data_IF_091082894640
#
_entry.id   IF_091082894640
#
_cell.length_a   1.000
_cell.length_b   1.000
_cell.length_c   1.000
_cell.angle_alpha   90.00
_cell.angle_beta   90.00
_cell.angle_gamma   90.00
#
_symmetry.space_group_name_H-M   'P 1'
#
loop_
_entity.id
_entity.type
_entity.pdbx_description
1 polymer ?
#
# COMPACT_ATOMS: atom_id res chain seq x y z
N UNK A 1 46.10 -42.22 -40.71
CA UNK A 1 45.40 -42.14 -39.51
C UNK A 1 44.53 -41.88 -39.22
N UNK A 2 43.54 -43.00 -38.65
CA UNK A 2 42.23 -42.92 -38.09
C UNK A 2 41.96 -41.81 -36.75
N UNK A 3 41.13 -41.29 -36.89
CA UNK A 3 40.77 -40.81 -35.75
C UNK A 3 39.16 -40.70 -35.28
N UNK A 4 38.96 -41.72 -34.80
CA UNK A 4 37.40 -41.91 -34.04
C UNK A 4 36.92 -40.93 -33.53
N UNK A 5 35.53 -40.71 -34.82
CA UNK A 5 34.75 -39.75 -33.70
C UNK A 5 34.06 -40.20 -32.94
N UNK A 6 34.05 -40.28 -31.77
CA UNK A 6 33.03 -40.58 -30.60
C UNK A 6 31.67 -39.27 -30.27
N UNK A 7 30.49 -40.21 -30.42
CA UNK A 7 29.72 -39.51 -30.21
C UNK A 7 29.45 -39.84 -28.97
N UNK A 8 29.31 -37.99 -28.63
CA UNK A 8 28.61 -37.90 -27.31
C UNK A 8 27.04 -37.42 -27.55
N UNK A 9 26.20 -38.46 -27.26
CA UNK A 9 25.00 -38.41 -26.73
C UNK A 9 24.91 -37.39 -25.44
N UNK A 10 24.95 -36.23 -25.37
CA UNK A 10 24.44 -35.31 -24.35
C UNK A 10 22.51 -35.55 -24.83
N UNK A 11 22.08 -36.30 -23.83
CA UNK A 11 20.92 -36.57 -23.57
C UNK A 11 20.64 -35.04 -22.51
N UNK A 12 19.74 -33.70 -23.38
CA UNK A 12 19.30 -32.63 -22.91
C UNK A 12 18.13 -33.57 -21.87
N UNK A 13 18.80 -33.57 -20.46
CA UNK A 13 17.62 -33.51 -19.74
C UNK A 13 16.84 -32.25 -19.85
N UNK A 14 15.79 -32.10 -20.16
CA UNK A 14 14.91 -31.12 -19.95
C UNK A 14 14.51 -31.35 -18.56
N UNK A 15 15.16 -30.00 -17.40
CA UNK A 15 14.85 -28.88 -16.49
C UNK A 15 13.71 -28.48 -16.80
N UNK A 16 12.15 -29.26 -16.29
CA UNK A 16 11.40 -28.55 -16.27
C UNK A 16 11.07 -27.56 -15.05
N UNK A 17 11.47 -26.64 -15.45
CA UNK A 17 11.10 -26.04 -13.90
C UNK A 17 9.91 -25.38 -14.16
N UNK A 18 9.26 -25.88 -13.14
CA UNK A 18 7.50 -25.29 -13.39
C UNK A 18 7.68 -23.91 -12.10
N UNK A 19 7.18 -23.01 -12.61
CA UNK A 19 6.81 -21.71 -11.89
C UNK A 19 5.42 -21.72 -11.68
N UNK A 20 5.15 -20.88 -9.96
CA UNK A 20 3.89 -21.09 -9.48
C UNK A 20 3.13 -20.23 -10.61
N UNK A 21 3.24 -19.76 -11.52
CA UNK A 21 2.15 -19.05 -12.58
C UNK A 21 1.78 -20.01 -13.18
N UNK A 22 2.25 -21.15 -13.24
CA UNK A 22 1.43 -21.77 -14.18
C UNK A 22 0.78 -22.97 -13.34
N UNK A 23 0.97 -22.81 -12.42
CA UNK A 23 -0.28 -23.67 -11.71
C UNK A 23 -1.24 -22.69 -11.41
N UNK A 24 -0.97 -21.36 -11.25
CA UNK A 24 -2.27 -20.31 -11.13
C UNK A 24 -3.13 -20.46 -12.69
N UNK A 25 -2.61 -20.57 -13.51
CA UNK A 25 -3.04 -20.46 -14.92
C UNK A 25 -3.67 -21.76 -15.12
N UNK A 26 -3.33 -22.74 -14.92
CA UNK A 26 -4.11 -23.92 -14.87
C UNK A 26 -5.02 -23.94 -13.90
N UNK A 27 -5.27 -23.97 -12.64
CA UNK A 27 -6.12 -23.55 -11.93
C UNK A 27 -7.50 -22.35 -12.09
N UNK A 28 -6.83 -21.58 -13.06
CA UNK A 28 -7.89 -20.94 -13.75
C UNK A 28 -8.82 -21.49 -14.55
N UNK A 29 -8.89 -22.53 -15.18
CA UNK A 29 -9.24 -23.64 -15.85
C UNK A 29 -10.88 -24.61 -14.87
N UNK A 30 -10.45 -24.29 -13.59
CA UNK A 30 -11.45 -24.78 -12.81
C UNK A 30 -12.16 -23.91 -12.02
N UNK A 31 -13.33 -24.21 -12.33
CA UNK A 31 -14.45 -23.40 -11.88
C UNK A 31 -15.50 -23.88 -10.43
N UNK A 32 -15.23 -22.87 -9.63
CA UNK A 32 -16.07 -23.08 -8.44
C UNK A 32 -17.30 -23.63 -8.40
N UNK A 33 -18.21 -24.85 -8.34
CA UNK A 33 -19.93 -24.42 -8.45
C UNK A 33 -20.65 -24.01 -8.26
N UNK A 34 -20.19 -23.74 -6.76
CA UNK A 34 -21.09 -22.40 -5.92
C UNK A 34 -20.91 -21.15 -6.54
N UNK A 35 -20.86 -20.39 -7.28
CA UNK A 35 -20.16 -18.95 -7.64
C UNK A 35 -20.32 -19.02 -9.30
N UNK A 36 -19.91 -20.58 -9.92
CA UNK A 36 -19.51 -20.52 -11.15
C UNK A 36 -18.55 -19.47 -11.45
N UNK A 37 -17.59 -19.23 -11.06
CA UNK A 37 -15.99 -18.03 -11.03
C UNK A 37 -14.68 -19.26 -11.07
N UNK A 38 -14.05 -19.34 -11.48
CA UNK A 38 -13.11 -19.32 -11.35
C UNK A 38 -12.61 -19.71 -10.06
N UNK A 39 -11.47 -20.76 -9.57
CA UNK A 39 -11.12 -20.63 -8.59
C UNK A 39 -9.82 -19.26 -8.04
N UNK A 40 -9.12 -18.51 -8.94
CA UNK A 40 -8.59 -17.42 -8.51
C UNK A 40 -9.83 -16.40 -8.41
N UNK A 41 -10.57 -16.22 -9.30
CA UNK A 41 -10.91 -15.12 -9.37
C UNK A 41 -12.28 -15.04 -7.54
N UNK A 42 -12.01 -16.39 -7.49
CA UNK A 42 -13.10 -16.65 -5.96
C UNK A 42 -12.19 -16.02 -4.68
N UNK A 43 -10.85 -16.22 -4.93
CA UNK A 43 -9.73 -16.16 -4.06
C UNK A 43 -9.41 -17.38 -3.15
N UNK A 44 -10.42 -18.46 -4.05
CA UNK A 44 -9.64 -19.55 -3.09
C UNK A 44 -8.75 -20.47 -3.11
N UNK A 45 -7.99 -19.67 -4.04
CA UNK A 45 -6.46 -20.04 -3.53
C UNK A 45 -5.34 -19.35 -3.06
N UNK A 46 -4.73 -19.76 -1.87
CA UNK A 46 -3.61 -19.69 -1.05
C UNK A 46 -2.34 -19.36 -1.30
N UNK A 47 -1.63 -17.81 -1.22
CA UNK A 47 -0.34 -18.16 -1.78
C UNK A 47 0.80 -18.39 -1.28
N UNK A 48 0.78 -20.04 -0.74
CA UNK A 48 1.38 -21.14 -0.33
C UNK A 48 1.70 -22.06 -1.64
N UNK A 49 1.96 -22.00 -2.46
CA UNK A 49 2.69 -23.12 -3.51
C UNK A 49 3.53 -22.85 -3.28
N UNK A 50 4.09 -24.31 -3.24
CA UNK A 50 5.33 -25.21 -3.44
C UNK A 50 5.51 -25.81 -4.24
N UNK A 51 6.83 -26.09 -4.83
CA UNK A 51 7.23 -26.64 -5.93
C UNK A 51 8.45 -27.68 -5.74
N UNK A 52 8.32 -28.54 -5.84
CA UNK A 52 9.73 -29.20 -5.81
C UNK A 52 9.52 -30.96 -6.76
N UNK A 53 10.46 -30.62 -8.05
CA UNK A 53 10.44 -31.53 -9.25
C UNK A 53 9.36 -31.45 -9.32
N UNK A 54 8.36 -32.79 -9.57
CA UNK A 54 6.97 -32.71 -9.71
C UNK A 54 6.19 -33.15 -9.01
N UNK A 55 6.37 -32.70 -7.73
CA UNK A 55 5.75 -32.60 -6.63
C UNK A 55 4.68 -30.81 -6.14
N UNK A 56 3.67 -30.81 -6.06
CA UNK A 56 3.05 -29.74 -6.17
C UNK A 56 2.20 -29.30 -5.24
N UNK A 57 2.54 -28.61 -4.13
CA UNK A 57 1.71 -28.06 -3.01
C UNK A 57 1.11 -27.07 -2.89
N UNK A 58 -0.07 -26.69 -2.20
CA UNK A 58 -0.99 -25.79 -2.10
C UNK A 58 -2.35 -25.71 -1.36
N UNK A 59 -2.60 -24.92 -0.83
CA UNK A 59 -3.94 -24.60 0.15
C UNK A 59 -5.02 -23.91 -0.98
N UNK A 60 -6.17 -24.68 -0.95
CA UNK A 60 -7.06 -24.20 -1.05
C UNK A 60 -8.52 -23.64 -0.32
N UNK A 61 -8.62 -22.25 -0.22
CA UNK A 61 -9.65 -21.65 1.29
C UNK A 61 -11.41 -22.09 0.93
N UNK A 62 -12.00 -22.76 1.41
CA UNK A 62 -13.37 -22.73 1.40
C UNK A 62 -14.09 -21.83 2.67
N UNK A 63 -15.32 -21.51 2.27
CA UNK A 63 -16.10 -20.66 3.44
C UNK A 63 -16.39 -21.51 4.91
N UNK A 64 -16.71 -23.41 4.59
CA UNK A 64 -17.55 -23.83 5.45
C UNK A 64 -16.71 -25.27 5.16
N UNK A 65 -16.76 -25.86 6.42
CA UNK A 65 -16.05 -27.19 6.74
C UNK A 65 -16.90 -28.34 5.62
N UNK A 66 -18.05 -28.05 5.46
CA UNK A 66 -19.30 -29.04 4.71
C UNK A 66 -19.47 -28.81 3.61
N UNK A 67 -18.97 -27.77 2.77
CA UNK A 67 -19.25 -27.41 1.66
C UNK A 67 -19.09 -28.40 0.68
N UNK A 68 -20.39 -29.00 -0.26
CA UNK A 68 -20.69 -29.98 -0.51
C UNK A 68 -19.43 -30.28 -2.03
N UNK A 69 -18.85 -28.64 -2.25
CA UNK A 69 -17.79 -28.88 -3.51
C UNK A 69 -16.68 -29.26 -3.21
N UNK A 70 -16.28 -29.46 -1.96
CA UNK A 70 -14.71 -30.17 -1.71
C UNK A 70 -13.88 -30.72 -2.13
N UNK A 71 -14.72 -32.24 -2.67
CA UNK A 71 -14.03 -33.11 -3.11
C UNK A 71 -14.07 -33.22 -4.78
N UNK A 72 -15.29 -32.45 -5.27
CA UNK A 72 -15.31 -32.34 -6.82
C UNK A 72 -13.86 -31.40 -7.23
N UNK A 73 -14.02 -30.23 -6.22
CA UNK A 73 -12.89 -28.78 -6.78
C UNK A 73 -11.12 -29.28 -6.42
N UNK A 74 -11.32 -30.39 -5.52
CA UNK A 74 -9.66 -30.90 -5.43
C UNK A 74 -9.71 -31.60 -6.21
N UNK A 75 -10.79 -32.51 -6.79
CA UNK A 75 -10.47 -33.66 -8.01
C UNK A 75 -10.19 -32.82 -9.12
N UNK A 76 -10.82 -31.62 -9.23
CA UNK A 76 -10.73 -30.68 -11.27
C UNK A 76 -9.51 -30.27 -11.06
N UNK A 77 -8.65 -29.61 -9.91
CA UNK A 77 -7.73 -29.16 -9.62
C UNK A 77 -6.29 -29.85 -9.95
N UNK A 78 -6.46 -31.09 -9.41
CA UNK A 78 -5.52 -32.10 -9.76
C UNK A 78 -5.33 -32.56 -11.55
N UNK A 79 -6.89 -32.55 -11.51
CA UNK A 79 -6.66 -32.75 -13.37
C UNK A 79 -6.46 -31.99 -14.01
N UNK A 80 -6.38 -30.30 -13.73
CA UNK A 80 -6.06 -29.25 -14.45
C UNK A 80 -4.69 -29.13 -14.52
N UNK A 81 -4.04 -29.59 -13.05
CA UNK A 81 -2.86 -29.63 -13.09
C UNK A 81 -2.00 -30.66 -13.94
N UNK A 82 -2.60 -31.89 -14.14
CA UNK A 82 -2.08 -32.60 -14.95
C UNK A 82 -2.40 -32.88 -16.54
N UNK A 83 -3.18 -32.17 -16.79
CA UNK A 83 -4.03 -31.50 -18.41
C UNK A 83 -2.67 -30.08 -18.73
N UNK A 84 -2.92 -29.42 -18.04
CA UNK A 84 -1.98 -27.93 -18.81
C UNK A 84 -0.50 -27.66 -18.40
N UNK A 85 -0.28 -28.76 -17.32
CA UNK A 85 1.08 -28.63 -17.43
C UNK A 85 1.51 -29.89 -17.58
N UNK A 86 1.94 -30.96 -16.57
CA UNK A 86 2.62 -32.23 -17.09
C UNK A 86 1.71 -33.32 -16.30
N UNK A 87 1.47 -34.79 -16.90
CA UNK A 87 0.63 -35.53 -16.51
C UNK A 87 1.51 -36.56 -15.36
N UNK A 88 2.81 -36.31 -14.65
CA UNK A 88 3.28 -36.44 -13.63
C UNK A 88 3.59 -35.69 -12.60
N UNK A 89 2.52 -35.10 -12.42
CA UNK A 89 2.14 -33.84 -11.35
C UNK A 89 1.52 -34.44 -10.11
N UNK A 90 2.45 -34.39 -9.25
CA UNK A 90 1.91 -35.06 -7.64
C UNK A 90 1.20 -34.15 -6.87
N UNK A 91 0.00 -33.76 -7.09
CA UNK A 91 -0.68 -32.80 -6.18
C UNK A 91 -0.92 -32.74 -4.93
N UNK A 92 -0.57 -31.88 -3.90
CA UNK A 92 -0.71 -32.29 -2.44
C UNK A 92 -1.54 -30.60 -2.32
N UNK A 93 -3.15 -31.05 -2.52
CA UNK A 93 -3.89 -29.73 -2.18
C UNK A 93 -4.32 -29.78 -0.66
N UNK A 94 -4.04 -28.72 0.27
CA UNK A 94 -4.48 -28.49 1.43
C UNK A 94 -5.50 -27.70 1.28
N UNK A 95 -6.68 -28.17 2.29
CA UNK A 95 -8.18 -27.68 2.30
C UNK A 95 -8.10 -26.80 3.38
N UNK A 96 -8.33 -25.96 3.54
CA UNK A 96 -8.53 -24.43 4.88
C UNK A 96 -9.74 -23.95 4.77
N UNK A 97 -10.04 -23.38 5.74
CA UNK A 97 -11.67 -23.14 6.32
C UNK A 97 -11.46 -21.45 6.33
N UNK A 98 -12.39 -21.14 6.01
CA UNK A 98 -12.80 -19.27 6.73
C UNK A 98 -13.24 -19.78 8.28
N UNK A 99 -12.53 -19.61 9.39
CA UNK A 99 -13.05 -19.25 10.84
C UNK A 99 -13.98 -18.38 10.61
N UNK A 100 -15.29 -18.47 10.02
CA UNK A 100 -16.00 -17.63 10.68
C UNK A 100 -16.16 -17.41 12.04
N UNK A 101 -15.59 -16.97 13.00
CA UNK A 101 -15.33 -16.60 14.35
C UNK A 101 -16.90 -15.78 14.01
N UNK A 102 -17.55 -16.26 15.05
CA UNK A 102 -18.94 -15.67 15.57
C UNK A 102 -18.68 -14.19 15.74
N UNK A 103 -18.92 -13.09 15.17
CA UNK A 103 -18.84 -11.73 16.14
C UNK A 103 -18.69 -11.53 17.44
N UNK A 104 -17.51 -11.52 17.78
CA UNK A 104 -17.03 -10.74 19.16
C UNK A 104 -17.47 -9.71 18.95
N UNK A 105 -18.62 -9.30 19.56
CA UNK A 105 -18.19 -7.72 19.99
C UNK A 105 -17.47 -7.38 21.21
N UNK A 106 -16.14 -7.53 20.83
CA UNK A 106 -15.13 -7.17 21.43
C UNK A 106 -14.13 -5.95 20.71
N UNK A 107 -13.96 -5.05 21.23
CA UNK A 107 -13.08 -4.24 21.08
C UNK A 107 -11.93 -4.28 20.14
N UNK A 108 -12.37 -4.72 18.36
CA UNK A 108 -11.15 -4.34 17.85
C UNK A 108 -9.72 -3.30 18.20
N UNK A 109 -9.13 -3.88 19.10
CA UNK A 109 -7.74 -2.83 18.83
C UNK A 109 -7.36 -2.84 17.73
N UNK A 110 -7.13 -1.80 17.08
CA UNK A 110 -6.11 -2.02 15.88
C UNK A 110 -4.99 -2.85 16.29
N UNK A 111 -4.15 -3.07 14.81
CA UNK A 111 -2.52 -4.03 15.78
C UNK A 111 -2.26 -2.81 15.50
N UNK A 112 -1.94 -1.58 15.49
CA UNK A 112 -1.03 -0.21 15.26
C UNK A 112 -1.41 0.59 17.16
N UNK A 113 -0.83 0.63 18.11
CA UNK A 113 -1.37 1.14 19.03
C UNK A 113 -0.99 2.75 19.01
N UNK A 114 -1.79 3.52 18.01
CA UNK A 114 -1.79 4.95 17.50
C UNK A 114 -3.19 5.35 17.94
N UNK A 115 -3.07 7.01 18.72
CA UNK A 115 -4.18 7.32 18.85
C UNK A 115 -4.84 8.08 17.70
N UNK A 116 -4.17 7.99 16.66
CA UNK A 116 -5.01 8.87 15.61
C UNK A 116 -4.33 7.96 14.36
N UNK A 117 -5.00 7.40 13.87
CA UNK A 117 -4.11 7.39 12.35
C UNK A 117 -5.45 7.31 11.16
N UNK A 118 -4.25 8.70 10.57
CA UNK A 118 -4.95 8.92 8.95
C UNK A 118 -4.02 8.53 7.69
N UNK A 119 -5.11 8.27 7.08
CA UNK A 119 -4.69 7.83 5.53
C UNK A 119 -4.40 9.37 4.83
N UNK A 120 -3.57 9.54 4.26
CA UNK A 120 -3.44 10.68 2.98
C UNK A 120 -3.39 10.30 1.62
N UNK A 121 -4.69 10.62 0.87
CA UNK A 121 -5.33 9.97 -0.06
C UNK A 121 -5.22 11.37 -1.70
N UNK A 122 -5.14 10.83 -2.56
CA UNK A 122 -4.77 11.18 -3.85
C UNK A 122 -5.99 10.62 -4.84
N UNK A 123 -6.99 11.48 -5.63
CA UNK A 123 -7.58 10.91 -6.88
C UNK A 123 -6.49 11.00 -7.99
N UNK A 124 -5.74 11.06 -8.19
CA UNK A 124 -4.98 11.43 -9.07
C UNK A 124 -3.30 11.48 -8.72
N UNK A 125 -2.14 10.21 -9.22
CA UNK A 125 -0.75 10.75 -9.45
C UNK A 125 -0.32 12.46 -9.52
N UNK A 126 0.91 12.39 -8.95
CA UNK A 126 1.16 13.61 -9.31
C UNK A 126 1.14 15.03 -8.75
N UNK A 127 0.17 14.34 -7.48
CA UNK A 127 -0.53 16.24 -7.17
C UNK A 127 0.41 16.19 -5.82
N UNK A 128 1.46 15.15 -5.72
CA UNK A 128 2.48 15.61 -4.37
C UNK A 128 1.87 14.94 -3.62
N UNK A 129 0.94 13.93 -3.16
CA UNK A 129 0.51 13.22 -1.78
C UNK A 129 1.53 12.86 -0.93
N UNK A 130 2.69 12.38 -1.49
CA UNK A 130 3.90 11.75 -0.64
C UNK A 130 4.90 12.84 -0.20
N UNK A 131 5.10 13.94 -0.89
CA UNK A 131 5.38 15.20 -0.72
C UNK A 131 4.90 16.16 1.08
N UNK A 132 3.50 15.78 0.52
CA UNK A 132 2.34 15.90 1.90
C UNK A 132 2.57 15.20 3.14
N UNK A 133 2.87 14.18 2.79
CA UNK A 133 2.74 13.09 3.80
C UNK A 133 3.90 13.30 4.84
N UNK A 134 5.31 13.06 4.12
CA UNK A 134 6.61 13.31 4.61
C UNK A 134 6.32 13.94 5.08
N UNK A 135 6.61 16.05 4.86
CA UNK A 135 6.41 16.55 5.52
C UNK A 135 5.38 17.04 6.79
N UNK A 136 4.19 16.72 6.44
CA UNK A 136 3.90 16.37 7.80
C UNK A 136 3.74 15.70 9.11
N UNK A 137 4.47 14.31 8.47
CA UNK A 137 5.03 13.22 9.76
C UNK A 137 6.40 14.20 10.57
N UNK A 138 7.80 14.73 9.57
CA UNK A 138 8.07 15.82 10.46
C UNK A 138 7.40 16.57 11.41
N UNK A 139 6.66 17.47 10.13
CA UNK A 139 6.21 18.93 10.83
C UNK A 139 5.26 18.26 12.70
N UNK A 140 4.82 16.68 12.74
CA UNK A 140 4.15 16.36 13.82
C UNK A 140 5.17 15.78 14.66
N UNK A 141 6.22 15.29 14.11
CA UNK A 141 7.55 14.47 15.10
C UNK A 141 8.33 15.88 15.76
N UNK A 142 7.99 17.33 15.08
CA UNK A 142 9.03 18.28 15.16
C UNK A 142 7.93 19.03 16.78
N UNK A 143 6.54 18.91 16.53
CA UNK A 143 6.03 18.71 17.59
C UNK A 143 5.95 18.11 18.75
N UNK A 144 6.65 17.05 18.79
CA UNK A 144 7.08 16.27 19.99
C UNK A 144 5.90 15.09 20.36
N UNK A 145 4.85 14.72 18.82
CA UNK A 145 4.30 13.66 18.97
C UNK A 145 4.97 12.38 18.27
N UNK A 146 4.86 11.14 19.04
CA UNK A 146 5.46 9.57 18.36
C UNK A 146 4.53 9.73 16.89
N UNK A 147 5.43 9.96 15.65
CA UNK A 147 5.01 9.79 14.60
C UNK A 147 5.23 8.03 14.03
N UNK A 148 3.90 7.51 13.43
CA UNK A 148 4.79 6.34 12.31
C UNK A 148 4.02 6.66 11.19
N UNK A 149 4.85 6.37 10.18
CA UNK A 149 4.44 6.78 8.53
C UNK A 149 4.85 5.58 7.88
N UNK A 150 3.51 4.15 7.14
CA UNK A 150 3.88 3.66 6.18
C UNK A 150 3.45 4.24 4.82
N UNK A 151 4.06 3.63 4.03
CA UNK A 151 4.54 3.88 2.28
C UNK A 151 3.57 2.85 2.25
N UNK A 152 2.20 2.79 1.80
CA UNK A 152 2.10 2.01 1.02
C UNK A 152 1.38 2.34 -0.80
N UNK A 153 2.41 3.45 -1.29
CA UNK A 153 2.34 3.15 -2.42
C UNK A 153 3.24 2.29 -2.98
N UNK A 154 3.03 1.24 -3.66
CA UNK A 154 3.77 0.18 -3.79
C UNK A 154 4.41 0.14 -5.37
N UNK A 155 3.58 1.20 -5.99
CA UNK A 155 4.08 1.35 -7.46
C UNK A 155 5.07 2.48 -7.54
N UNK A 156 5.32 3.31 -6.41
CA UNK A 156 5.96 4.50 -6.73
C UNK A 156 6.65 5.04 -5.22
N UNK A 157 7.14 3.75 -4.87
CA UNK A 157 7.35 4.11 -3.24
C UNK A 157 8.38 4.90 -2.89
N UNK A 158 8.05 6.61 -2.00
CA UNK A 158 8.78 7.56 -2.61
C UNK A 158 9.31 7.91 -1.21
N UNK A 159 8.82 7.37 -0.11
CA UNK A 159 9.13 7.69 1.45
C UNK A 159 10.93 7.41 1.62
N UNK A 160 11.66 6.21 1.49
CA UNK A 160 13.07 6.11 1.21
C UNK A 160 13.88 7.00 1.13
N UNK A 161 13.09 7.47 -0.14
CA UNK A 161 14.41 8.79 -0.82
C UNK A 161 13.74 10.15 -0.19
N UNK A 162 12.85 10.66 0.29
CA UNK A 162 12.24 11.56 0.96
C UNK A 162 12.81 11.59 2.18
N UNK A 163 13.05 10.82 2.87
CA UNK A 163 14.09 10.72 4.36
C UNK A 163 15.42 10.00 4.24
N UNK A 164 16.00 9.99 2.71
CA UNK A 164 17.36 10.05 2.99
C UNK A 164 17.88 8.08 3.40
N UNK A 165 16.58 7.34 3.01
CA UNK A 165 16.92 6.21 3.85
C UNK A 165 16.87 5.15 2.78
N UNK A 166 16.67 5.53 1.41
CA UNK A 166 17.37 4.29 0.21
C UNK A 166 18.13 3.03 0.32
N UNK A 167 19.57 3.42 1.23
CA UNK A 167 20.26 2.06 1.69
C UNK A 167 19.72 1.70 3.04
N UNK A 168 18.61 2.05 3.58
CA UNK A 168 18.60 1.72 4.91
C UNK A 168 18.12 0.01 4.49
N UNK A 169 18.08 -1.03 5.51
CA UNK A 169 17.25 -2.14 5.34
C UNK A 169 16.37 -2.90 6.56
N UNK A 170 15.08 -2.66 6.72
CA UNK A 170 14.71 -3.14 8.01
C UNK A 170 15.04 -4.17 8.58
N UNK A 171 15.12 -4.53 9.99
CA UNK A 171 15.78 -5.98 10.32
C UNK A 171 14.87 -6.25 11.56
N UNK A 172 14.88 -7.52 11.89
CA UNK A 172 14.56 -8.21 12.85
C UNK A 172 14.72 -8.34 14.22
N UNK A 173 13.62 -7.97 14.69
CA UNK A 173 13.45 -7.50 16.31
C UNK A 173 12.84 -8.86 16.71
N UNK A 174 13.47 -9.55 17.98
CA UNK A 174 12.91 -10.55 18.77
C UNK A 174 11.93 -10.00 20.16
N UNK A 175 10.57 -9.54 20.30
CA UNK A 175 10.03 -9.40 21.27
C UNK A 175 8.71 -10.10 21.82
N UNK A 176 8.57 -10.34 23.29
CA UNK A 176 8.28 -11.29 23.76
C UNK A 176 8.14 -12.53 22.95
N UNK A 177 8.88 -12.73 22.44
CA UNK A 177 9.00 -14.61 21.80
C UNK A 177 8.51 -14.15 19.66
N UNK A 178 8.15 -13.19 19.29
CA UNK A 178 7.59 -12.89 18.09
C UNK A 178 8.82 -12.30 17.17
N UNK A 179 9.00 -12.28 16.26
CA UNK A 179 9.89 -12.33 15.44
C UNK A 179 8.88 -11.08 14.68
N UNK A 180 9.51 -9.26 14.80
CA UNK A 180 8.64 -8.32 14.21
C UNK A 180 9.80 -7.45 13.73
N UNK A 181 9.30 -6.67 12.38
CA UNK A 181 10.45 -5.80 11.92
C UNK A 181 10.32 -4.52 12.57
N UNK A 182 11.94 -3.97 13.04
CA UNK A 182 11.99 -2.98 13.01
C UNK A 182 11.65 -1.50 12.39
N UNK A 183 11.30 -0.44 12.39
CA UNK A 183 10.82 0.12 11.60
C UNK A 183 12.03 1.20 11.36
N UNK A 184 12.66 1.54 10.13
CA UNK A 184 13.48 2.68 10.67
C UNK A 184 13.14 4.08 10.76
N UNK A 185 13.85 4.96 11.83
CA UNK A 185 13.60 6.29 11.93
C UNK A 185 14.47 6.82 11.88
N UNK A 186 13.89 7.80 11.10
CA UNK A 186 14.43 9.14 10.65
C UNK A 186 13.29 10.61 11.28
N UNK A 187 14.59 11.38 10.94
CA UNK A 187 13.75 12.80 11.97
C UNK A 187 12.72 12.79 12.79
N UNK A 188 12.92 12.02 13.62
CA UNK A 188 11.89 11.12 14.93
C UNK A 188 10.54 10.22 14.03
N UNK A 189 10.82 10.32 12.83
CA UNK A 189 9.51 9.37 12.38
C UNK A 189 9.64 8.02 12.17
N UNK A 190 8.93 7.30 12.45
CA UNK A 190 9.42 5.25 12.27
C UNK A 190 8.57 5.09 11.33
N UNK A 191 9.27 4.20 10.08
CA UNK A 191 8.65 4.29 8.93
C UNK A 191 8.87 3.20 8.27
N UNK A 192 7.81 2.87 7.70
CA UNK A 192 8.15 1.38 6.72
C UNK A 192 7.44 1.72 5.63
N UNK A 193 8.32 1.19 4.63
CA UNK A 193 7.98 1.18 2.91
C UNK A 193 8.27 0.13 2.44
N UNK A 194 6.99 -0.14 1.42
CA UNK A 194 7.69 -1.54 0.32
C UNK A 194 8.39 -1.66 -0.01
N UNK A 195 9.33 -0.24 -0.48
CA UNK A 195 10.85 0.24 -1.18
C UNK A 195 12.08 -0.59 -0.45
N UNK A 196 11.72 -0.45 0.82
CA UNK A 196 12.49 -1.10 1.84
C UNK A 196 12.96 -2.67 1.35
N UNK A 197 12.36 -3.38 0.51
CA UNK A 197 11.77 -4.74 0.36
C UNK A 197 11.78 -5.52 -0.83
N UNK A 198 12.25 -4.09 -1.60
CA UNK A 198 12.00 -3.98 -3.39
C UNK A 198 13.37 -3.60 -3.63
N UNK A 199 14.27 -4.83 -5.12
CA UNK A 199 15.09 -4.22 -5.10
C UNK A 199 15.09 -2.98 -6.79
N UNK A 200 15.66 -1.70 -6.42
CA UNK A 200 15.21 -0.90 -7.26
C UNK A 200 15.46 -0.67 -8.46
N UNK A 201 16.17 -1.93 -9.21
CA UNK A 201 16.72 -2.02 -10.60
C UNK A 201 15.97 -3.21 -10.87
N UNK A 202 14.57 -3.40 -10.44
CA UNK A 202 14.24 -4.99 -10.74
C UNK A 202 12.84 -4.42 -10.84
N UNK A 203 12.01 -4.25 -11.80
CA UNK A 203 10.37 -4.31 -11.81
C UNK A 203 9.80 -5.44 -11.13
N UNK A 204 9.54 -5.32 -10.12
CA UNK A 204 8.45 -6.15 -9.17
C UNK A 204 6.98 -5.58 -9.84
N UNK A 205 6.25 -7.11 -10.48
CA UNK A 205 4.74 -6.87 -10.76
C UNK A 205 3.99 -7.51 -9.72
N UNK A 206 3.72 -6.46 -8.47
CA UNK A 206 2.48 -6.23 -7.67
C UNK A 206 1.40 -6.60 -8.37
N UNK A 207 1.21 -8.08 -8.02
CA UNK A 207 -0.42 -8.78 -8.20
C UNK A 207 -1.50 -8.13 -7.11
N UNK A 208 -2.73 -7.57 -7.17
CA UNK A 208 -3.35 -6.93 -6.01
C UNK A 208 -3.78 -7.77 -4.98
N UNK A 209 -3.46 -9.32 -4.65
CA UNK A 209 -3.46 -10.03 -3.65
C UNK A 209 -2.18 -9.88 -2.53
N UNK A 210 -1.24 -9.86 -3.46
CA UNK A 210 0.27 -9.80 -3.01
C UNK A 210 0.72 -8.69 -2.58
N UNK A 211 0.14 -7.42 -3.22
CA UNK A 211 0.49 -6.69 -2.51
C UNK A 211 -0.45 -5.56 -1.09
N UNK A 212 -1.70 -6.43 -1.19
CA UNK A 212 -2.45 -6.00 0.02
C UNK A 212 -2.02 -7.01 1.34
N UNK A 213 -1.23 -7.76 0.81
CA UNK A 213 -0.39 -9.31 2.05
C UNK A 213 0.66 -8.44 2.80
N UNK A 214 1.70 -7.72 1.51
CA UNK A 214 2.58 -6.98 1.68
C UNK A 214 1.90 -6.07 2.64
N UNK A 215 1.45 -5.18 2.36
CA UNK A 215 1.11 -4.02 3.45
C UNK A 215 0.39 -4.54 4.48
N UNK A 216 -0.27 -5.09 4.94
CA UNK A 216 -0.52 -5.88 5.88
C UNK A 216 0.23 -6.62 6.51
N UNK A 217 1.46 -7.60 5.97
CA UNK A 217 2.77 -8.24 6.70
C UNK A 217 2.85 -6.62 7.41
N UNK A 218 3.29 -5.15 6.68
CA UNK A 218 4.00 -4.24 7.58
C UNK A 218 3.30 -3.81 8.90
N UNK A 219 1.71 -3.70 8.68
CA UNK A 219 1.15 -3.12 9.68
C UNK A 219 1.48 -4.16 10.86
N UNK A 220 0.95 -5.36 10.17
CA UNK A 220 0.86 -6.80 11.57
C UNK A 220 2.39 -7.39 12.32
N UNK A 221 3.31 -7.21 11.60
CA UNK A 221 4.42 -8.07 12.19
C UNK A 221 5.28 -6.92 12.21
N UNK A 222 5.21 -5.61 12.24
CA UNK A 222 6.07 -4.48 12.74
C UNK A 222 6.11 -4.21 14.07
N UNK A 223 7.49 -3.73 14.92
CA UNK A 223 7.46 -3.16 16.17
C UNK A 223 6.76 -1.56 15.89
N UNK A 224 5.64 -0.91 15.81
CA UNK A 224 5.34 0.17 15.87
C UNK A 224 5.90 0.96 17.58
N UNK A 225 5.15 0.13 18.45
CA UNK A 225 5.19 0.47 19.26
C UNK A 225 4.14 1.70 20.17
N UNK A 226 4.09 2.49 21.38
CA UNK A 226 2.77 3.29 21.15
C UNK A 226 3.25 4.52 20.11
N UNK A 227 2.25 4.93 19.38
CA UNK A 227 2.19 6.68 18.57
C UNK A 227 1.23 7.38 19.13
N UNK A 228 1.14 8.36 18.81
CA UNK A 228 0.37 9.51 18.85
C UNK A 228 -0.28 9.67 17.50
N UNK A 229 0.18 9.49 16.24
CA UNK A 229 0.17 9.52 14.75
C UNK A 229 1.03 8.91 14.01
N UNK A 230 -0.31 7.73 13.35
CA UNK A 230 -0.06 6.85 12.52
C UNK A 230 -0.18 7.49 10.92
N UNK A 231 0.37 7.78 10.14
CA UNK A 231 0.43 8.61 8.95
C UNK A 231 0.41 6.94 7.69
N UNK A 232 -0.74 7.13 6.65
CA UNK A 232 -0.68 6.48 5.68
C UNK A 232 -0.62 7.14 4.06
N UNK A 233 0.73 6.79 3.56
CA UNK A 233 0.55 7.39 2.45
C UNK A 233 0.07 6.24 1.13
N UNK A 234 -1.55 6.54 0.83
CA UNK A 234 -2.16 5.57 0.07
C UNK A 234 -1.50 5.49 -1.31
N UNK A 235 -2.10 4.45 -1.80
CA UNK A 235 -1.05 4.69 -4.06
C UNK A 235 -2.67 5.60 -4.21
N UNK A 236 -2.07 6.64 -5.33
CA UNK A 236 -3.60 7.12 -5.85
C UNK A 236 -4.68 6.44 -6.46
N UNK A 237 -5.31 7.11 -7.24
CA UNK A 237 -6.71 6.67 -7.24
C UNK A 237 -7.27 5.48 -6.07
N UNK A 238 -8.25 4.84 -6.91
CA UNK A 238 -9.03 3.56 -5.91
C UNK A 238 -8.88 2.30 -6.35
N UNK A 239 -8.19 1.58 -5.30
CA UNK A 239 -7.44 0.22 -5.28
C UNK A 239 -7.58 -0.74 -4.24
N UNK A 240 -7.46 -2.08 -4.36
CA UNK A 240 -8.22 -2.93 -3.95
C UNK A 240 -7.20 -3.03 -2.58
N UNK A 241 -6.05 -2.00 -1.90
CA UNK A 241 -5.35 -1.94 -0.85
C UNK A 241 -6.35 -0.67 -0.30
N UNK A 242 -6.90 0.07 -0.98
CA UNK A 242 -7.79 1.18 0.15
C UNK A 242 -8.50 0.12 1.04
N UNK A 243 -9.33 -0.61 0.24
CA UNK A 243 -10.39 -1.60 1.16
C UNK A 243 -9.55 -2.82 1.72
N UNK A 244 -8.48 -3.07 1.72
CA UNK A 244 -7.50 -3.68 2.54
C UNK A 244 -7.00 -2.60 3.96
N UNK A 245 -6.54 -1.80 3.32
CA UNK A 245 -6.16 -1.02 4.47
C UNK A 245 -7.24 -0.40 5.45
N UNK A 246 -8.44 0.22 5.29
CA UNK A 246 -9.94 0.73 5.50
C UNK A 246 -9.71 -1.14 6.68
N UNK A 247 -9.93 -2.17 6.25
CA UNK A 247 -10.45 -2.94 6.77
C UNK A 247 -9.25 -3.65 7.80
N UNK A 248 -8.33 -3.35 7.50
CA UNK A 248 -7.32 -3.83 8.75
C UNK A 248 -7.35 -3.00 10.06
N UNK A 249 -7.83 -1.34 9.46
CA UNK A 249 -6.99 -0.42 10.66
C UNK A 249 -8.34 -0.18 10.50
N UNK A 250 -8.15 1.01 12.15
CA UNK A 250 -9.69 2.06 12.45
C UNK A 250 -8.63 3.25 11.88
N UNK A 251 -9.34 3.86 11.17
CA UNK A 251 -8.80 4.85 10.57
C UNK A 251 -9.28 6.43 11.19
N UNK A 252 -9.01 6.89 12.07
CA UNK A 252 -9.41 8.10 12.29
C UNK A 252 -10.04 9.32 11.33
N UNK A 253 -9.17 9.05 10.25
CA UNK A 253 -9.93 9.85 8.73
C UNK A 253 -8.79 10.22 7.94
N UNK A 254 -9.29 10.27 6.79
CA UNK A 254 -8.59 11.03 5.26
C UNK A 254 -8.24 12.73 5.34
N UNK A 255 -6.82 12.72 4.55
CA UNK A 255 -6.65 13.72 4.21
C UNK A 255 -6.94 14.06 2.68
N UNK A 256 -7.19 14.50 2.22
CA UNK A 256 -7.23 14.38 0.29
C UNK A 256 -6.91 15.09 0.09
N UNK A 257 -5.60 15.13 -1.00
CA UNK A 257 -4.41 16.13 -1.63
C UNK A 257 -4.94 16.34 -2.93
N UNK A 258 -5.17 17.47 -3.44
CA UNK A 258 -5.04 17.32 -4.40
C UNK A 258 -4.51 18.81 -5.39
N UNK A 259 -4.62 18.96 -6.85
CA UNK A 259 -4.43 20.47 -7.50
C UNK A 259 -5.25 21.24 -7.62
N UNK A 260 -5.17 22.36 -7.86
CA UNK A 260 -6.26 23.40 -8.58
C UNK A 260 -7.16 22.93 -9.80
N UNK A 261 -6.36 21.97 -10.71
CA UNK A 261 -6.78 21.28 -12.03
C UNK A 261 -8.21 21.02 -12.33
N UNK A 262 -8.72 21.06 -12.77
CA UNK A 262 -10.26 20.49 -13.02
C UNK A 262 -9.97 18.57 -12.83
N UNK A 263 -9.40 18.42 -13.63
CA UNK A 263 -8.83 16.90 -14.05
C UNK A 263 -8.76 16.28 -12.54
N UNK A 264 -7.93 17.10 -11.64
CA UNK A 264 -7.63 16.61 -10.29
C UNK A 264 -8.66 16.78 -9.17
N UNK A 265 -9.29 17.66 -10.00
CA UNK A 265 -10.51 18.18 -9.07
C UNK A 265 -11.35 16.81 -8.99
N UNK A 266 -12.23 16.21 -10.62
CA UNK A 266 -13.05 15.06 -10.52
C UNK A 266 -12.71 14.14 -9.37
N UNK A 267 -10.98 13.72 -9.51
CA UNK A 267 -10.97 12.43 -9.37
C UNK A 267 -10.53 12.54 -7.32
N UNK A 268 -10.35 13.30 -6.85
CA UNK A 268 -10.13 13.87 -5.28
C UNK A 268 -11.90 13.51 -5.05
N UNK A 269 -12.81 14.72 -5.86
CA UNK A 269 -14.31 14.19 -5.72
C UNK A 269 -14.81 12.40 -5.04
N UNK A 270 -14.38 11.91 -6.38
CA UNK A 270 -14.19 10.64 -6.42
C UNK A 270 -13.73 9.66 -5.32
N UNK A 271 -12.41 10.71 -4.27
CA UNK A 271 -11.51 9.68 -3.45
C UNK A 271 -12.77 10.14 -2.37
N UNK A 272 -12.96 11.49 -2.02
CA UNK A 272 -13.77 11.66 -1.01
C UNK A 272 -15.44 10.96 -1.37
N UNK A 273 -15.70 10.75 -2.00
CA UNK A 273 -17.03 9.56 -2.12
C UNK A 273 -16.87 8.34 -1.62
N UNK A 274 -15.71 8.43 -2.44
CA UNK A 274 -15.63 6.36 -2.24
C UNK A 274 -15.25 6.60 0.10
N UNK A 275 -14.86 7.49 0.13
CA UNK A 275 -14.24 7.09 1.88
C UNK A 275 -15.84 7.56 2.43
N UNK A 276 -16.36 8.51 2.08
CA UNK A 276 -17.96 8.62 2.87
C UNK A 276 -19.08 7.88 2.34
N UNK A 277 -18.75 6.65 1.51
CA UNK A 277 -19.44 5.35 1.08
C UNK A 277 -20.25 4.76 2.69
N UNK A 278 -21.12 4.50 2.76
CA UNK A 278 -21.92 4.07 4.14
C UNK A 278 -21.20 2.60 4.33
N UNK A 279 -20.80 2.13 3.12
CA UNK A 279 -19.64 1.35 3.69
C UNK A 279 -18.77 1.18 4.35
N UNK A 280 -18.18 2.31 3.84
CA UNK A 280 -16.65 2.47 4.61
C UNK A 280 -16.61 3.79 5.59
N UNK A 281 -17.46 4.75 5.65
CA UNK A 281 -17.77 5.25 6.56
C UNK A 281 -16.29 6.15 7.33
N UNK A 282 -15.54 6.29 6.66
CA UNK A 282 -14.14 7.11 7.07
C UNK A 282 -14.49 8.39 6.83
N UNK A 283 -14.43 9.38 8.18
CA UNK A 283 -14.34 10.60 7.78
C UNK A 283 -13.17 11.27 7.66
N UNK A 284 -13.71 12.53 6.55
CA UNK A 284 -12.79 13.26 5.83
C UNK A 284 -12.13 14.75 6.88
N UNK A 285 -11.06 14.89 7.15
CA UNK A 285 -10.60 15.33 8.03
C UNK A 285 -10.45 17.16 7.49
N UNK A 286 -10.11 16.77 6.24
CA UNK A 286 -10.14 17.95 5.09
C UNK A 286 -9.34 18.07 3.74
N UNK A 287 -9.08 18.73 2.93
CA UNK A 287 -8.88 18.85 2.05
C UNK A 287 -7.52 19.78 1.63
N UNK A 288 -6.70 19.44 1.28
CA UNK A 288 -5.15 20.11 0.87
C UNK A 288 -4.90 20.17 -0.38
N UNK A 289 -4.81 21.48 -0.91
CA UNK A 289 -4.66 22.23 -2.24
C UNK A 289 -3.09 22.16 -2.37
N UNK A 290 -2.60 21.42 -2.80
CA UNK A 290 -1.31 21.61 -3.44
C UNK A 290 -0.84 22.22 -4.40
N UNK A 291 0.24 22.96 -5.06
CA UNK A 291 0.76 24.10 -5.84
C UNK A 291 0.16 24.98 -5.93
N UNK A 292 -1.29 25.57 -5.03
CA UNK A 292 -1.79 26.30 -5.39
C UNK A 292 -1.55 28.02 -5.95
N UNK A 293 -0.48 27.96 -6.19
CA UNK A 293 0.41 29.38 -6.72
C UNK A 293 1.79 29.12 -6.86
N UNK A 294 2.60 29.69 -7.72
CA UNK A 294 4.04 29.79 -8.02
C UNK A 294 4.01 31.72 -7.79
N UNK A 295 5.35 31.74 -7.27
CA UNK A 295 5.67 33.35 -6.59
C UNK A 295 7.41 33.06 -6.59
N UNK A 296 7.92 33.75 -8.46
CA UNK A 296 9.15 34.28 -8.46
C UNK A 296 9.61 34.67 -7.32
N UNK A 297 11.07 34.31 -6.87
CA UNK A 297 11.76 35.20 -6.24
C UNK A 297 12.02 36.55 -6.73
N UNK A 298 12.21 37.06 -7.70
CA UNK A 298 12.44 38.27 -8.30
C UNK A 298 11.11 39.34 -8.16
N UNK A 299 10.01 38.95 -8.16
CA UNK A 299 8.66 39.34 -7.92
C UNK A 299 8.16 38.23 -6.67
N UNK A 300 8.89 38.44 -5.51
CA UNK A 300 7.88 38.08 -4.42
C UNK A 300 6.06 38.75 -3.77
N UNK A 301 6.05 39.78 -4.79
CA UNK A 301 4.57 40.20 -4.62
C UNK A 301 3.45 39.63 -5.34
N UNK A 302 3.98 39.06 -6.26
CA UNK A 302 3.29 38.24 -7.69
C UNK A 302 2.66 37.11 -7.33
N UNK A 303 1.25 36.59 -7.56
CA UNK A 303 1.26 35.07 -7.87
C UNK A 303 0.80 34.50 -9.04
N UNK A 304 1.28 33.56 -9.57
CA UNK A 304 1.08 32.98 -10.60
C UNK A 304 0.11 31.42 -10.35
N UNK A 305 -0.97 31.68 -10.67
CA UNK A 305 -1.89 30.23 -10.81
C UNK A 305 -1.61 29.32 -11.84
N UNK A 306 -0.32 28.89 -12.08
CA UNK A 306 0.05 27.80 -13.33
C UNK A 306 -1.43 27.05 -13.39
N UNK A 307 -2.19 25.80 -12.19
CA UNK A 307 -2.18 25.22 -12.53
C UNK A 307 -4.25 25.11 -11.93
N UNK A 308 -4.40 26.55 -11.74
CA UNK A 308 -5.43 27.44 -11.62
C UNK A 308 -5.79 28.15 -10.07
N UNK A 309 -6.61 28.59 -9.96
CA UNK A 309 -7.12 29.34 -9.33
C UNK A 309 -8.33 28.85 -7.95
N UNK A 310 -8.03 28.63 -6.63
CA UNK A 310 -8.84 28.13 -5.83
C UNK A 310 -9.69 27.01 -6.12
N UNK A 311 -9.21 26.06 -6.92
CA UNK A 311 -10.48 24.85 -7.32
C UNK A 311 -10.42 24.11 -6.29
N UNK A 312 -9.46 23.55 -5.44
CA UNK A 312 -9.54 22.83 -4.10
C UNK A 312 -10.54 23.47 -3.24
N UNK A 313 -10.18 24.79 -3.11
CA UNK A 313 -10.61 25.61 -2.27
C UNK A 313 -12.18 25.60 -2.63
N UNK A 314 -12.95 25.63 -3.81
CA UNK A 314 -14.29 25.70 -3.92
C UNK A 314 -15.12 24.09 -3.90
N UNK A 315 -13.34 23.35 -4.12
CA UNK A 315 -14.73 21.86 -3.35
C UNK A 315 -14.72 21.48 -2.41
N UNK A 316 -13.76 22.09 -2.13
CA UNK A 316 -13.93 21.87 -0.25
C UNK A 316 -15.23 22.22 -0.09
N UNK A 317 -15.48 23.50 -0.12
CA UNK A 317 -16.86 24.41 0.23
C UNK A 317 -18.24 23.87 -0.47
N UNK A 318 -17.81 23.11 -1.50
CA UNK A 318 -18.57 22.16 -2.32
C UNK A 318 -19.20 21.07 -1.28
N UNK A 319 -18.20 20.38 -1.31
CA UNK A 319 -18.54 18.91 -0.35
C UNK A 319 -18.53 19.00 1.08
N UNK A 320 -18.44 20.74 1.62
CA UNK A 320 -18.58 20.80 2.94
C UNK A 320 -17.81 19.84 4.04
N UNK A 321 -16.66 20.01 3.34
CA UNK A 321 -15.11 19.68 3.82
C UNK A 321 -14.12 20.51 4.47
N UNK A 322 -13.45 20.78 5.44
CA UNK A 322 -12.22 21.71 5.84
C UNK A 322 -11.19 21.75 4.85
N UNK A 323 -11.27 22.47 4.35
CA UNK A 323 -9.56 22.89 3.83
C UNK A 323 -8.68 23.25 4.53
N UNK A 324 -7.69 22.24 4.64
CA UNK A 324 -6.36 21.98 5.76
C UNK A 324 -5.81 23.08 5.33
N UNK A 325 -5.30 23.44 4.08
CA UNK A 325 -3.52 24.37 3.53
C UNK A 325 -4.08 24.47 2.20
N UNK A 326 -3.68 25.85 1.48
CA UNK A 326 -2.94 25.68 -0.26
C UNK A 326 -1.75 25.99 -0.12
N UNK A 327 -1.21 25.07 -0.42
CA UNK A 327 0.32 25.07 -0.53
C UNK A 327 0.65 25.36 -1.62
N UNK A 328 1.19 26.39 -2.21
CA UNK A 328 2.33 27.18 -3.05
C UNK A 328 3.48 25.99 -3.68
N UNK A 329 3.52 26.04 -4.85
CA UNK A 329 4.74 25.50 -6.00
C UNK A 329 5.81 25.98 -5.38
N UNK A 330 7.03 26.07 -4.62
CA UNK A 330 8.08 25.87 -4.62
C UNK A 330 9.46 25.00 -5.06
N UNK A 331 10.59 25.78 -5.32
CA UNK A 331 11.47 25.01 -5.28
C UNK A 331 12.07 24.14 -4.22
N UNK A 332 12.29 24.74 -2.78
CA UNK A 332 13.00 24.36 -2.11
C UNK A 332 11.90 22.93 -1.63
N UNK A 333 10.29 22.59 -1.46
CA UNK A 333 9.77 21.47 -1.27
C UNK A 333 10.26 20.68 -2.11
N UNK A 334 10.22 20.55 -2.98
CA UNK A 334 10.84 19.67 -4.28
C UNK A 334 12.34 19.26 -4.49
N UNK A 335 13.32 20.23 -4.33
CA UNK A 335 14.75 20.22 -3.65
C UNK A 335 15.03 19.19 -2.26
N UNK A 336 13.95 19.65 -1.37
CA UNK A 336 14.29 18.68 -0.02
C UNK A 336 13.61 17.23 -0.35
N UNK A 337 13.09 16.90 -1.07
CA UNK A 337 11.74 15.97 -1.50
C UNK A 337 13.31 15.15 -2.03
N UNK A 338 13.77 15.61 -2.88
CA UNK A 338 14.90 15.16 -4.10
C UNK A 338 16.35 14.87 -3.03
N UNK A 339 16.27 15.32 -2.45
CA UNK A 339 17.48 15.64 -1.31
C UNK A 339 17.52 14.69 0.07
N UNK A 340 16.33 14.06 -0.08
CA UNK A 340 15.86 13.20 1.53
C UNK A 340 16.25 14.13 2.69
N UNK A 341 15.80 15.76 2.87
CA UNK A 341 15.75 16.24 3.75
C UNK A 341 14.30 17.29 3.45
N UNK A 342 13.21 17.27 3.98
CA UNK A 342 11.71 17.54 4.01
C UNK A 342 12.00 18.47 4.52
N UNK A 343 10.98 19.56 3.80
CA UNK A 343 10.87 21.40 4.07
C UNK A 343 10.67 21.29 5.40
N UNK A 344 9.80 20.43 6.20
CA UNK A 344 9.23 20.96 7.14
C UNK A 344 10.37 20.93 8.34
N UNK A 345 11.74 20.46 8.06
CA UNK A 345 13.40 20.68 8.81
C UNK A 345 13.40 21.69 9.17
N UNK A 346 13.17 22.40 8.66
CA UNK A 346 13.64 23.73 8.22
C UNK A 346 12.78 25.02 8.69
N UNK A 347 12.96 25.40 10.31
CA UNK A 347 12.26 26.21 10.99
C UNK A 347 12.56 27.91 10.30
N UNK A 348 11.23 28.26 10.42
CA UNK A 348 11.33 29.47 9.89
C UNK A 348 10.98 29.44 8.45
N UNK A 349 11.13 29.05 8.23
CA UNK A 349 11.32 29.14 6.13
C UNK A 349 9.21 28.80 5.91
N UNK A 350 9.19 29.63 4.77
CA UNK A 350 7.76 30.51 4.42
C UNK A 350 7.20 29.07 4.26
N UNK A 351 7.61 28.14 2.95
CA UNK A 351 7.06 26.99 3.11
C UNK A 351 7.24 25.76 3.52
N UNK A 352 7.18 25.55 5.08
CA UNK A 352 7.76 24.82 6.27
C UNK A 352 6.10 25.09 7.25
N UNK A 353 5.91 26.47 7.28
CA UNK A 353 4.92 27.08 7.73
C UNK A 353 3.51 26.56 7.30
N UNK A 354 3.76 25.91 6.39
CA UNK A 354 2.30 25.54 5.67
C UNK A 354 2.10 23.93 6.39
N UNK A 355 3.11 23.46 6.22
CA UNK A 355 3.28 22.17 7.16
C UNK A 355 2.82 22.06 7.95
N UNK A 356 3.34 22.99 8.76
CA UNK A 356 3.23 23.75 10.25
C UNK A 356 1.71 23.89 10.55
N UNK A 357 1.06 24.31 10.16
CA UNK A 357 -0.92 25.03 10.14
C UNK A 357 -1.35 23.96 9.70
N UNK A 358 -0.88 22.75 9.05
CA UNK A 358 -1.65 21.84 8.88
C UNK A 358 -1.88 20.84 9.90
N UNK A 359 -0.19 20.71 10.69
CA UNK A 359 -0.09 20.23 11.99
C UNK A 359 -1.08 20.30 12.87
N UNK A 360 -1.00 22.08 13.14
CA UNK A 360 -1.88 22.49 14.06
C UNK A 360 -3.77 22.10 13.84
N UNK A 361 -3.90 22.51 13.03
CA UNK A 361 -5.12 21.77 12.15
C UNK A 361 -5.89 20.57 12.95
N UNK A 362 -5.10 19.66 12.61
CA UNK A 362 -4.99 18.23 12.67
C UNK A 362 -4.89 17.78 14.40
N UNK A 363 -4.31 18.66 15.09
CA UNK A 363 -4.05 18.10 16.54
C UNK A 363 -4.66 18.99 17.13
N UNK A 364 -5.24 20.08 16.58
CA UNK A 364 -6.72 21.05 17.43
C UNK A 364 -8.15 20.26 17.07
N UNK A 365 -8.16 19.23 16.15
CA UNK A 365 -9.74 18.58 15.32
C UNK A 365 -9.57 17.39 16.75
N UNK A 366 -10.73 17.71 17.84
CA UNK A 366 -11.26 17.05 18.33
C UNK A 366 -12.17 15.76 18.05
N UNK A 367 -11.81 15.13 18.31
CA UNK A 367 -12.89 13.73 17.34
C UNK A 367 -14.07 13.45 18.32
#
# INVERSE_FOLDING_TARGET
MHISKKNCNFALAKLNNMYPQQIIDALRHVRYPGTGKDLIESGMLEDDIRISGFEVSFSLIFQKENDPFIKSVLKASETALKTYIDPNIAANIHTKFVKVNPTPTTNHQSPIAAKHIIAIHSGKGGVGKSTVTANLAVALAQKGYRVGLLDADIHGPSMPKMFHTEDCRPFSVEIEGRTLIEPIEQFGVKMLSIGFFVNPDQAVIWRGGMASNAIKQLIDDAHWGELDYFLIDLPPGTSDIHLTLISALQLTGVIVVTTPQPVALVDARKGVEMFQNEKINVPILGLIENMAWFTPAELPQNRYYIFGKDGGKALAEELQIPLLAQIPLVQSIREGGDSGEPIALQTGHPAASAFDEIAVKITNHKS
#
